data_IF_915166925821
#
_entry.id   IF_915166925821
#
_cell.length_a   1.000
_cell.length_b   1.000
_cell.length_c   1.000
_cell.angle_alpha   90.00
_cell.angle_beta   90.00
_cell.angle_gamma   90.00
#
_symmetry.space_group_name_H-M   'P 1'
#
loop_
_entity.id
_entity.type
_entity.pdbx_description
1 polymer ?
#
# COMPACT_ATOMS: atom_id res chain seq x y z
N UNK A 1 -1.00 -22.41 -1.83
CA UNK A 1 -0.98 -20.86 -1.43
C UNK A 1 -0.95 -20.65 0.13
N UNK A 2 -1.68 -21.56 0.81
CA UNK A 2 -1.64 -20.98 2.08
C UNK A 2 -0.21 -21.56 2.65
N UNK A 3 0.41 -22.14 2.07
CA UNK A 3 2.01 -23.00 2.74
C UNK A 3 2.78 -22.08 2.66
N UNK A 4 2.90 -21.12 2.18
CA UNK A 4 3.91 -20.03 2.10
C UNK A 4 3.58 -18.69 2.82
N UNK A 5 4.49 -18.52 3.88
CA UNK A 5 4.28 -16.94 4.83
C UNK A 5 4.31 -15.83 4.23
N UNK A 6 5.24 -16.09 3.14
CA UNK A 6 5.80 -14.75 2.02
C UNK A 6 3.97 -14.19 1.14
N UNK A 7 3.82 -15.55 0.85
CA UNK A 7 2.63 -15.03 0.13
C UNK A 7 1.50 -14.68 1.30
N UNK A 8 1.52 -15.42 1.95
CA UNK A 8 0.27 -14.62 3.40
C UNK A 8 1.06 -12.96 3.51
N UNK A 9 2.05 -12.58 3.68
CA UNK A 9 3.04 -11.60 4.01
C UNK A 9 2.24 -10.89 2.91
N UNK A 10 2.24 -10.88 1.37
CA UNK A 10 1.65 -9.95 0.81
C UNK A 10 0.51 -9.66 0.66
N UNK A 11 -0.36 -11.08 0.81
CA UNK A 11 -1.95 -11.08 1.10
C UNK A 11 -1.92 -9.55 2.13
N UNK A 12 -1.62 -9.81 3.12
CA UNK A 12 -1.56 -8.80 4.59
C UNK A 12 -1.45 -7.16 4.14
N UNK A 13 -0.57 -7.26 3.16
CA UNK A 13 0.15 -6.23 2.55
C UNK A 13 -0.88 -5.36 1.96
N UNK A 14 -1.29 -5.95 1.14
CA UNK A 14 -2.71 -5.76 0.49
C UNK A 14 -3.67 -5.06 0.94
N UNK A 15 -4.36 -6.56 2.12
CA UNK A 15 -5.41 -6.10 3.11
C UNK A 15 -5.28 -4.67 3.59
N UNK A 16 -4.66 -4.68 4.08
CA UNK A 16 -3.99 -3.35 4.64
C UNK A 16 -4.03 -2.28 4.18
N UNK A 17 -3.29 -2.37 2.93
CA UNK A 17 -3.50 -1.22 2.14
C UNK A 17 -4.93 -0.77 1.59
N UNK A 18 -5.62 -1.90 1.62
CA UNK A 18 -7.11 -1.60 0.93
C UNK A 18 -7.97 -1.23 2.42
N UNK A 19 -8.03 -1.61 3.06
CA UNK A 19 -8.40 -0.93 4.36
C UNK A 19 -8.07 1.07 4.72
N UNK A 20 -6.55 0.40 4.48
CA UNK A 20 -7.07 2.68 4.71
C UNK A 20 -6.88 3.19 3.27
N UNK A 21 -7.37 2.86 2.41
CA UNK A 21 -7.46 3.39 0.71
C UNK A 21 -9.27 3.40 1.69
N UNK A 22 -9.86 2.53 2.14
CA UNK A 22 -11.13 2.66 2.30
C UNK A 22 -11.22 3.81 3.59
N UNK A 23 -10.29 3.99 4.68
CA UNK A 23 -10.73 4.98 5.43
C UNK A 23 -10.17 6.21 5.17
N UNK A 24 -8.99 6.29 3.82
CA UNK A 24 -9.15 7.98 3.34
C UNK A 24 -10.20 8.23 2.39
N UNK A 25 -11.01 7.07 1.68
CA UNK A 25 -12.35 7.08 0.69
C UNK A 25 -13.36 7.65 1.75
N UNK A 26 -13.62 6.83 3.31
CA UNK A 26 -14.78 7.78 4.02
C UNK A 26 -14.35 9.24 4.31
N UNK A 27 -13.13 9.10 4.95
CA UNK A 27 -13.06 10.41 5.39
C UNK A 27 -13.11 11.64 4.65
N UNK A 28 -12.68 11.22 2.98
CA UNK A 28 -13.14 12.19 2.41
C UNK A 28 -14.43 12.62 1.88
N UNK A 29 -15.29 11.63 1.93
CA UNK A 29 -16.50 11.82 2.40
C UNK A 29 -17.29 12.36 3.13
N UNK A 30 -17.08 12.39 4.68
CA UNK A 30 -17.58 12.67 6.03
C UNK A 30 -16.66 14.56 5.37
N UNK A 31 -15.89 14.52 5.40
CA UNK A 31 -15.37 16.34 4.93
C UNK A 31 -16.01 17.16 4.36
N UNK A 32 -16.00 16.08 2.84
CA UNK A 32 -16.98 16.94 2.05
C UNK A 32 -18.95 17.22 2.51
N UNK A 33 -19.08 16.06 3.43
CA UNK A 33 -20.36 16.09 3.37
C UNK A 33 -21.02 16.85 5.03
N UNK A 34 -19.60 17.53 6.19
CA UNK A 34 -20.09 18.33 6.65
C UNK A 34 -19.70 20.21 5.87
N UNK A 35 -19.43 20.38 4.67
CA UNK A 35 -19.47 21.31 4.43
C UNK A 35 -21.01 21.95 4.02
N UNK A 36 -22.11 21.12 4.22
CA UNK A 36 -23.28 21.76 4.15
C UNK A 36 -24.19 20.96 2.95
N UNK A 37 -25.19 21.40 2.35
CA UNK A 37 -26.20 20.83 1.81
C UNK A 37 -26.02 21.18 0.08
N UNK A 38 -25.09 22.29 -0.11
CA UNK A 38 -25.59 22.90 -1.17
C UNK A 38 -24.23 21.57 -2.72
N UNK A 39 -25.32 21.08 -3.42
CA UNK A 39 -24.65 19.65 -4.26
C UNK A 39 -23.37 20.49 -4.95
N UNK A 40 -23.47 21.89 -5.71
CA UNK A 40 -22.32 22.21 -6.76
C UNK A 40 -21.14 22.36 -5.80
N UNK A 41 -21.43 22.94 -4.63
CA UNK A 41 -20.27 23.08 -3.56
C UNK A 41 -19.80 21.90 -3.19
N UNK A 42 -20.29 21.35 -3.14
CA UNK A 42 -19.47 19.45 -2.84
C UNK A 42 -18.80 18.92 -4.29
N UNK A 43 -19.28 19.21 -5.48
CA UNK A 43 -19.15 18.41 -6.58
C UNK A 43 -18.14 19.40 -7.05
N UNK A 44 -17.83 20.73 -6.64
CA UNK A 44 -16.27 21.57 -6.96
C UNK A 44 -15.21 21.11 -6.06
N UNK A 45 -15.68 20.80 -4.92
CA UNK A 45 -14.49 20.32 -3.79
C UNK A 45 -13.93 18.90 -4.85
N UNK A 46 -15.29 17.98 -4.86
CA UNK A 46 -14.55 16.78 -5.23
C UNK A 46 -13.79 16.94 -6.63
N UNK A 47 -14.25 17.56 -7.07
CA UNK A 47 -13.72 18.01 -8.81
C UNK A 47 -12.14 18.84 -8.73
N UNK A 48 -11.78 18.81 -7.72
CA UNK A 48 -10.23 19.98 -7.13
C UNK A 48 -9.82 18.73 -6.81
N UNK A 49 -10.02 17.81 -5.83
CA UNK A 49 -9.35 16.81 -5.00
C UNK A 49 -8.62 15.89 -6.21
N UNK A 50 -9.94 15.55 -7.02
CA UNK A 50 -10.07 14.63 -8.31
C UNK A 50 -8.71 15.06 -9.12
N UNK A 51 -8.79 16.26 -9.61
CA UNK A 51 -7.82 17.58 -10.24
C UNK A 51 -6.45 16.98 -9.92
N UNK A 52 -6.07 17.54 -8.59
CA UNK A 52 -5.13 17.36 -8.06
C UNK A 52 -4.22 16.26 -7.64
N UNK A 53 -4.83 15.54 -7.56
CA UNK A 53 -4.48 14.06 -7.67
C UNK A 53 -4.47 13.55 -8.76
N UNK A 54 -4.78 13.64 -9.95
CA UNK A 54 -4.43 13.01 -11.35
C UNK A 54 -2.92 13.97 -11.86
N UNK A 55 -2.93 14.97 -11.59
CA UNK A 55 -1.77 15.99 -11.70
C UNK A 55 -0.81 15.38 -10.90
N UNK A 56 -1.14 15.29 -10.14
CA UNK A 56 0.04 14.79 -9.04
C UNK A 56 0.59 13.43 -9.18
N UNK A 57 -0.38 12.82 -9.81
CA UNK A 57 0.11 11.52 -9.80
C UNK A 57 0.57 11.11 -11.91
N UNK A 58 0.64 12.06 -12.41
CA UNK A 58 1.00 12.05 -13.50
C UNK A 58 2.55 12.23 -13.34
N UNK A 59 2.91 13.55 -12.58
CA UNK A 59 4.09 13.89 -12.36
C UNK A 59 5.03 13.25 -11.56
N UNK A 60 4.44 12.55 -10.73
CA UNK A 60 5.11 11.43 -9.85
C UNK A 60 5.56 10.27 -10.96
N UNK A 61 4.64 9.66 -11.85
CA UNK A 61 4.95 8.57 -12.59
C UNK A 61 5.64 9.16 -13.78
N UNK A 62 6.10 10.24 -13.78
CA UNK A 62 6.92 10.98 -15.44
C UNK A 62 8.43 10.79 -14.14
N UNK A 63 8.41 11.50 -13.58
CA UNK A 63 9.48 11.54 -12.91
C UNK A 63 10.36 10.60 -11.69
N UNK A 64 9.71 9.58 -10.93
CA UNK A 64 10.09 9.07 -9.59
C UNK A 64 10.19 7.92 -9.55
N UNK A 65 9.38 7.12 -10.88
CA UNK A 65 8.87 5.73 -11.00
C UNK A 65 10.46 4.97 -11.25
N UNK A 66 10.96 5.04 -12.20
CA UNK A 66 12.39 4.24 -12.06
C UNK A 66 13.86 4.46 -11.70
N UNK A 67 13.50 5.92 -11.00
CA UNK A 67 14.95 6.48 -10.44
C UNK A 67 14.31 5.87 -8.85
N UNK A 68 13.35 5.78 -8.23
CA UNK A 68 13.41 5.69 -6.45
C UNK A 68 13.75 4.30 -6.68
N UNK A 69 12.38 3.59 -7.12
CA UNK A 69 12.96 1.71 -6.92
C UNK A 69 14.93 1.15 -7.14
N UNK A 70 15.44 1.81 -7.94
CA UNK A 70 16.44 1.51 -8.13
C UNK A 70 17.63 2.27 -6.97
N UNK A 71 17.03 3.30 -6.73
CA UNK A 71 18.02 3.88 -5.59
C UNK A 71 17.88 3.34 -3.95
N UNK A 72 16.30 3.06 -3.67
CA UNK A 72 16.02 3.31 -2.62
C UNK A 72 16.00 1.40 -2.24
N UNK A 73 15.84 0.78 -3.01
CA UNK A 73 15.19 -0.51 -3.19
C UNK A 73 14.25 -1.20 -2.46
N UNK A 74 13.65 -2.19 -2.94
CA UNK A 74 12.04 -2.69 -2.51
C UNK A 74 11.83 -2.45 -1.07
N UNK A 75 12.73 -2.98 -0.10
CA UNK A 75 12.24 -2.49 1.17
C UNK A 75 11.64 -1.19 1.61
N UNK A 76 12.57 -0.09 1.32
CA UNK A 76 12.23 0.95 1.42
C UNK A 76 11.28 1.78 0.78
N UNK A 77 11.08 1.11 -0.78
CA UNK A 77 9.97 1.91 -1.09
C UNK A 77 8.40 1.17 -1.04
N UNK A 78 8.57 0.06 -0.33
CA UNK A 78 7.23 -0.55 0.34
C UNK A 78 6.80 0.19 1.71
N UNK A 79 7.42 0.33 2.62
CA UNK A 79 7.72 1.13 3.87
C UNK A 79 7.33 2.67 3.20
N UNK A 80 7.26 3.00 2.13
CA UNK A 80 7.04 4.21 1.75
C UNK A 80 5.51 5.16 2.17
N UNK A 81 4.89 4.62 1.97
CA UNK A 81 3.24 4.41 1.14
C UNK A 81 2.84 4.65 2.89
N UNK A 82 3.18 4.05 3.77
CA UNK A 82 2.88 3.10 5.48
C UNK A 82 3.21 4.99 5.82
N UNK A 83 4.70 5.04 5.77
CA UNK A 83 4.96 6.31 6.43
C UNK A 83 4.46 7.48 6.22
N UNK A 84 4.02 8.09 4.99
CA UNK A 84 3.39 8.83 4.38
C UNK A 84 1.88 8.84 4.38
N UNK A 85 1.29 7.64 4.79
CA UNK A 85 -0.35 7.50 5.15
C UNK A 85 0.01 8.14 6.89
N UNK A 86 0.33 7.99 7.52
CA UNK A 86 0.75 7.98 9.01
C UNK A 86 0.94 8.94 9.49
N UNK A 87 1.95 9.66 8.65
CA UNK A 87 2.16 11.22 8.79
C UNK A 87 1.44 12.04 8.44
N UNK A 88 0.35 11.78 7.21
CA UNK A 88 -0.72 12.51 6.62
C UNK A 88 -2.18 12.34 7.49
N UNK A 89 -2.27 11.45 7.99
CA UNK A 89 -3.69 11.01 9.29
C UNK A 89 -3.35 11.96 10.94
N UNK A 90 -1.90 11.72 11.16
CA UNK A 90 -1.02 13.23 12.13
C UNK A 90 -1.84 14.59 11.64
N UNK A 91 -1.15 14.35 10.49
CA UNK A 91 -1.22 16.02 10.33
C UNK A 91 -2.60 16.28 9.97
N UNK A 92 -3.45 15.56 9.73
CA UNK A 92 -5.12 15.72 9.42
C UNK A 92 -6.02 16.05 10.90
N UNK A 93 -5.50 14.88 12.36
CA UNK A 93 -5.45 14.91 13.17
C UNK A 93 -4.81 16.56 13.99
N UNK A 94 -4.13 17.53 13.60
CA UNK A 94 -3.98 18.24 14.02
C UNK A 94 -4.64 19.52 13.36
N UNK A 95 -4.94 19.47 12.21
CA UNK A 95 -5.01 20.38 10.93
C UNK A 95 -6.59 19.94 10.43
N UNK A 96 -7.79 19.52 10.94
CA UNK A 96 -9.02 19.29 10.13
C UNK A 96 -9.29 19.78 9.49
N UNK A 97 -8.86 20.23 7.75
CA UNK A 97 -8.51 20.97 7.01
C UNK A 97 -8.72 20.18 5.86
N UNK A 98 -9.53 20.86 4.77
CA UNK A 98 -10.45 19.93 3.20
C UNK A 98 -8.30 19.86 2.78
N UNK A 99 -7.53 21.00 2.96
CA UNK A 99 -6.11 21.26 2.24
C UNK A 99 -5.50 20.01 2.70
N UNK A 100 -5.49 19.37 3.98
CA UNK A 100 -4.56 18.86 4.64
C UNK A 100 -5.45 17.38 3.94
N UNK A 101 -6.29 17.41 3.51
CA UNK A 101 -7.05 15.93 2.85
C UNK A 101 -6.80 15.52 1.40
N UNK A 102 -6.69 17.18 1.15
CA UNK A 102 -6.37 17.02 -0.50
C UNK A 102 -5.03 16.51 -0.95
N UNK A 103 -3.56 16.85 0.48
CA UNK A 103 -2.52 16.41 0.28
C UNK A 103 -2.28 15.19 0.51
N UNK A 104 -3.40 14.65 1.53
CA UNK A 104 -3.31 13.15 1.91
C UNK A 104 -3.38 12.32 0.48
N UNK A 105 -5.02 12.31 0.23
CA UNK A 105 -5.29 11.93 -1.09
C UNK A 105 -4.49 11.97 -1.97
N UNK A 106 -3.96 13.20 -2.50
CA UNK A 106 -3.04 13.17 -4.01
C UNK A 106 -1.80 12.57 -3.65
N UNK A 107 -1.41 12.60 -2.32
CA UNK A 107 0.02 12.14 -2.03
C UNK A 107 0.11 10.72 -1.95
N UNK A 108 -1.22 9.85 -1.42
CA UNK A 108 -1.61 8.50 -1.16
C UNK A 108 -1.93 8.42 -2.30
N UNK A 109 -2.76 7.92 -3.33
CA UNK A 109 -2.89 8.11 -4.92
C UNK A 109 -1.85 7.97 -5.77
N UNK A 110 -1.21 8.98 -5.60
CA UNK A 110 0.14 9.00 -6.84
C UNK A 110 1.06 8.40 -5.75
N UNK A 111 1.43 7.84 -4.75
CA UNK A 111 2.59 7.00 -4.37
C UNK A 111 2.34 5.55 -4.73
N UNK A 112 0.80 4.98 -4.48
CA UNK A 112 0.44 4.03 -4.73
C UNK A 112 0.14 3.33 -6.15
N UNK A 113 -0.09 4.32 -7.40
CA UNK A 113 -0.22 4.15 -8.45
C UNK A 113 1.49 4.09 -8.71
N UNK A 114 2.21 5.10 -8.46
CA UNK A 114 3.29 5.31 -9.68
C UNK A 114 4.48 4.46 -8.66
N UNK A 115 4.81 4.01 -7.25
CA UNK A 115 5.75 3.64 -6.95
C UNK A 115 5.06 2.42 -6.04
N UNK A 116 4.30 1.92 -5.37
CA UNK A 116 3.83 0.50 -4.58
C UNK A 116 3.49 -0.69 -5.73
N UNK A 117 2.04 0.07 -6.75
CA UNK A 117 1.98 -0.92 -8.04
C UNK A 117 3.48 -1.63 -8.33
N UNK A 118 4.44 -1.11 -9.07
CA UNK A 118 5.44 -2.01 -9.84
C UNK A 118 6.17 -2.24 -8.96
N UNK A 119 6.33 -1.85 -7.18
CA UNK A 119 7.04 -2.29 -6.48
C UNK A 119 6.25 -3.72 -6.07
N UNK A 120 5.30 -3.86 -5.65
CA UNK A 120 4.58 -4.69 -5.42
C UNK A 120 4.84 -6.20 -6.91
N UNK A 121 4.48 -6.13 -7.65
CA UNK A 121 5.02 -6.62 -9.06
C UNK A 121 6.00 -7.27 -8.95
N UNK A 122 7.70 -6.77 -8.39
CA UNK A 122 8.62 -7.28 -7.84
C UNK A 122 8.55 -8.18 -7.04
N UNK A 123 7.80 -8.14 -5.81
CA UNK A 123 7.59 -9.27 -4.70
C UNK A 123 7.17 -10.61 -5.49
N UNK A 124 6.52 -10.87 -7.06
CA UNK A 124 6.15 -11.69 -7.69
C UNK A 124 6.93 -12.48 -8.24
N UNK A 125 8.52 -11.63 -8.10
CA UNK A 125 9.63 -12.39 -9.42
C UNK A 125 10.02 -13.66 -8.90
N UNK A 126 10.20 -13.64 -7.44
CA UNK A 126 10.78 -14.67 -6.62
C UNK A 126 9.58 -15.87 -6.60
N UNK A 127 8.50 -15.89 -6.91
CA UNK A 127 7.26 -16.98 -6.77
C UNK A 127 7.34 -17.66 -8.24
N UNK A 128 7.28 -19.01 -8.07
CA UNK A 128 6.82 -20.09 -8.56
C UNK A 128 5.37 -19.43 -9.76
N UNK A 129 5.74 -19.82 -11.42
CA UNK A 129 4.82 -19.17 -12.16
C UNK A 129 3.10 -19.58 -11.80
N UNK A 130 3.41 -21.01 -11.36
CA UNK A 130 2.21 -21.58 -11.11
C UNK A 130 1.35 -20.71 -9.64
N UNK A 131 2.25 -20.60 -8.63
CA UNK A 131 1.61 -20.06 -7.56
C UNK A 131 1.72 -18.38 -7.83
N UNK A 132 2.17 -17.50 -8.43
CA UNK A 132 2.54 -16.71 -8.72
C UNK A 132 0.65 -15.97 -9.34
N UNK A 133 0.20 -16.96 -10.45
CA UNK A 133 -0.90 -16.66 -11.07
C UNK A 133 -2.36 -16.70 -9.92
N UNK A 134 -2.28 -17.82 -9.44
CA UNK A 134 -2.94 -18.76 -8.36
C UNK A 134 -3.28 -17.60 -7.29
N UNK A 135 -1.60 -17.24 -6.67
CA UNK A 135 -1.94 -15.92 -5.66
C UNK A 135 -2.81 -14.19 -5.99
N UNK A 136 -1.92 -14.45 -7.38
CA UNK A 136 -2.47 -13.28 -7.95
C UNK A 136 -3.73 -12.73 -8.21
N UNK A 137 -4.35 -14.08 -8.74
CA UNK A 137 -5.61 -13.80 -9.01
C UNK A 137 -6.85 -13.87 -7.86
N UNK A 138 -6.16 -14.74 -6.38
CA UNK A 138 -6.75 -14.63 -5.22
C UNK A 138 -6.92 -13.31 -4.44
N UNK A 139 -5.65 -12.49 -4.55
CA UNK A 139 -5.44 -11.16 -4.04
C UNK A 139 -5.85 -10.24 -4.73
N UNK A 140 -6.07 -10.06 -5.75
CA UNK A 140 -7.15 -9.12 -6.67
C UNK A 140 -8.68 -9.15 -6.69
N UNK A 141 -9.12 -10.48 -6.52
CA UNK A 141 -10.72 -11.32 -6.08
C UNK A 141 -10.94 -10.94 -4.55
N UNK A 142 -9.97 -11.47 -3.90
CA UNK A 142 -11.12 -11.75 -2.72
C UNK A 142 -10.04 -11.10 -1.70
N UNK A 143 -8.55 -10.54 -1.48
CA UNK A 143 -8.40 -9.65 -0.24
C UNK A 143 -8.47 -8.21 -0.89
N UNK A 144 -8.71 -7.72 -1.80
CA UNK A 144 -8.85 -6.14 -2.20
C UNK A 144 -10.32 -6.58 -1.73
N UNK A 145 -11.26 -7.79 -2.27
CA UNK A 145 -12.66 -7.43 -1.46
C UNK A 145 -13.16 -6.93 -0.31
N UNK A 146 -12.48 -8.18 0.86
CA UNK A 146 -12.25 -8.44 2.14
C UNK A 146 -11.91 -7.24 2.93
N UNK A 147 -10.81 -6.38 2.16
CA UNK A 147 -10.06 -5.07 2.87
C UNK A 147 -10.90 -4.11 3.22
N UNK A 148 -11.67 -4.21 1.59
CA UNK A 148 -12.71 -3.26 1.20
C UNK A 148 -13.79 -3.27 1.84
N UNK A 149 -14.90 -4.18 2.95
CA UNK A 149 -15.77 -4.66 3.68
C UNK A 149 -15.49 -4.49 5.04
N UNK A 150 -13.94 -4.96 5.21
CA UNK A 150 -13.36 -4.62 6.73
C UNK A 150 -13.26 -3.32 6.69
N UNK A 151 -12.29 -2.72 6.17
CA UNK A 151 -12.59 -1.02 5.98
C UNK A 151 -13.70 -0.33 6.41
N UNK A 152 -15.00 -0.42 5.36
CA UNK A 152 -16.41 -0.44 5.52
C UNK A 152 -17.27 -0.54 6.85
N UNK A 153 -16.56 -1.65 7.41
CA UNK A 153 -17.29 -2.10 8.79
C UNK A 153 -16.65 -1.11 9.80
N UNK A 154 -15.40 -1.41 9.78
CA UNK A 154 -14.42 -0.82 10.83
C UNK A 154 -15.06 1.01 10.89
N UNK A 155 -15.31 2.07 9.73
CA UNK A 155 -15.52 3.46 9.94
C UNK A 155 -16.99 3.21 10.33
N UNK A 156 -17.62 2.43 9.63
CA UNK A 156 -19.02 2.45 10.13
C UNK A 156 -19.69 2.23 11.71
N UNK A 157 -18.63 1.04 12.10
CA UNK A 157 -18.63 0.86 13.85
C UNK A 157 -18.61 2.38 14.34
N UNK A 158 -17.42 2.71 13.91
CA UNK A 158 -16.68 4.37 14.57
C UNK A 158 -17.54 5.04 14.60
N UNK A 159 -18.39 5.06 13.55
CA UNK A 159 -19.58 6.39 13.09
C UNK A 159 -20.66 6.07 13.97
N UNK A 160 -21.29 5.11 14.31
CA UNK A 160 -22.57 4.66 14.93
C UNK A 160 -21.95 4.89 16.45
N UNK A 161 -20.60 4.54 16.48
CA UNK A 161 -20.12 4.69 18.16
C UNK A 161 -20.07 6.53 18.43
N UNK A 162 -20.45 6.86 17.32
CA UNK A 162 -19.85 8.70 17.41
C UNK A 162 -18.86 9.34 17.50
N UNK A 163 -18.00 8.48 17.00
CA UNK A 163 -16.24 8.77 17.35
C UNK A 163 -15.94 8.76 15.79
N UNK A 164 -15.51 10.34 15.75
CA UNK A 164 -15.38 11.27 14.46
C UNK A 164 -13.78 10.73 13.98
N UNK A 165 -13.17 11.94 13.31
CA UNK A 165 -11.24 11.31 12.71
C UNK A 165 -10.34 11.14 13.74
N UNK A 166 -10.40 11.86 15.50
CA UNK A 166 -9.91 11.25 16.30
C UNK A 166 -9.76 10.02 16.64
N UNK A 167 -10.43 9.04 16.46
CA UNK A 167 -10.47 7.72 16.67
C UNK A 167 -10.25 6.85 15.36
N UNK A 168 -10.47 7.48 14.46
CA UNK A 168 -9.94 6.87 13.06
C UNK A 168 -8.76 7.16 12.67
N UNK A 169 -7.99 8.21 13.14
CA UNK A 169 -6.36 8.20 13.19
C UNK A 169 -5.80 7.68 14.40
N UNK A 170 -6.76 7.17 15.34
CA UNK A 170 -5.85 6.29 16.62
C UNK A 170 -6.07 4.71 16.12
N UNK A 171 -6.54 4.47 14.94
CA UNK A 171 -6.51 2.87 14.63
C UNK A 171 -5.81 2.96 13.18
N UNK A 172 -5.67 4.03 12.30
CA UNK A 172 -5.02 3.99 11.34
C UNK A 172 -3.58 4.00 11.16
N UNK A 173 -3.11 5.34 12.52
CA UNK A 173 -1.42 5.54 12.51
C UNK A 173 -0.77 3.90 12.90
N UNK A 174 -1.68 3.03 14.38
CA UNK A 174 -0.88 2.32 14.57
C UNK A 174 -0.57 0.82 13.61
N UNK A 175 -1.67 0.45 12.92
CA UNK A 175 -2.14 0.03 11.17
C UNK A 175 -1.19 0.35 10.41
N UNK A 176 -0.99 1.53 9.89
CA UNK A 176 0.37 1.77 9.26
C UNK A 176 1.65 1.42 9.65
N UNK A 177 2.17 1.91 11.01
CA UNK A 177 2.97 1.48 11.30
C UNK A 177 3.44 -0.14 11.20
N UNK A 178 2.14 -0.79 11.42
CA UNK A 178 2.37 -2.68 11.04
C UNK A 178 2.18 -2.80 10.06
N UNK A 179 2.03 -2.59 9.11
CA UNK A 179 1.82 -1.87 7.56
C UNK A 179 3.27 -1.89 7.19
N UNK A 180 3.99 -0.90 7.44
CA UNK A 180 5.33 -0.56 7.05
C UNK A 180 6.57 -1.52 7.40
N UNK A 181 6.15 -2.36 8.81
CA UNK A 181 7.32 -3.22 9.05
C UNK A 181 7.01 -4.55 8.61
N UNK A 182 5.72 -4.53 7.70
CA UNK A 182 5.45 -6.00 7.15
C UNK A 182 5.59 -5.32 5.85
N UNK A 183 5.95 -4.42 5.27
CA UNK A 183 6.68 -3.66 4.20
C UNK A 183 7.96 -4.03 3.63
N UNK A 184 8.84 -3.56 4.97
CA UNK A 184 9.90 -3.66 5.24
C UNK A 184 10.64 -5.34 5.44
N UNK A 185 9.84 -6.10 6.03
CA UNK A 185 10.05 -7.53 5.97
C UNK A 185 9.78 -8.12 4.60
N UNK A 186 8.71 -7.65 3.88
CA UNK A 186 8.45 -8.05 3.02
C UNK A 186 9.84 -7.67 1.64
N UNK A 187 9.83 -6.96 1.60
CA UNK A 187 11.54 -6.37 0.59
C UNK A 187 12.67 -7.15 0.86
N UNK A 188 12.82 -7.16 2.34
CA UNK A 188 14.57 -8.21 2.93
C UNK A 188 13.99 -9.86 2.59
N UNK A 189 12.48 -10.25 2.61
CA UNK A 189 12.68 -11.47 2.09
C UNK A 189 12.91 -11.45 0.70
N UNK A 190 12.15 -10.65 -0.18
CA UNK A 190 12.45 -10.67 -1.64
C UNK A 190 13.90 -10.71 -1.91
N UNK A 191 14.55 -9.79 -1.47
CA UNK A 191 16.12 -9.53 -1.78
C UNK A 191 16.58 -10.82 -1.19
N UNK A 192 16.75 -11.64 -0.13
CA UNK A 192 17.48 -12.79 -0.20
C UNK A 192 17.11 -14.09 -0.70
N UNK A 193 15.52 -14.19 -1.24
CA UNK A 193 15.24 -15.08 -2.35
C UNK A 193 16.08 -14.78 -3.71
N UNK A 194 16.49 -13.83 -4.25
CA UNK A 194 17.03 -13.69 -5.16
C UNK A 194 18.31 -13.25 -5.29
N UNK A 195 19.04 -13.50 -3.95
CA UNK A 195 20.52 -13.90 -3.65
C UNK A 195 20.20 -15.15 -3.79
N UNK A 196 20.06 -16.05 -2.88
CA UNK A 196 19.61 -17.11 -3.27
C UNK A 196 19.49 -18.08 -4.32
N UNK A 197 19.04 -17.72 -4.84
CA UNK A 197 18.50 -17.86 -6.36
C UNK A 197 20.04 -17.23 -7.85
N UNK A 198 20.71 -16.29 -7.24
CA UNK A 198 21.75 -16.10 -8.00
C UNK A 198 23.25 -16.50 -7.46
N UNK A 199 23.20 -17.20 -6.28
CA UNK A 199 24.61 -18.37 -5.75
C UNK A 199 24.22 -19.52 -6.66
N UNK A 200 24.94 -19.67 -7.94
CA UNK A 200 25.34 -20.69 -8.60
C UNK A 200 25.46 -22.12 -7.68
N UNK A 201 24.68 -22.98 -7.41
CA UNK A 201 24.80 -24.45 -7.15
C UNK A 201 26.28 -24.69 -7.13
N UNK A 202 27.30 -24.47 -6.03
CA UNK A 202 28.61 -25.21 -6.06
C UNK A 202 28.61 -26.42 -6.56
N UNK A 203 29.00 -26.50 -8.05
CA UNK A 203 29.08 -27.65 -8.68
C UNK A 203 30.10 -28.63 -7.78
N UNK A 204 29.79 -29.95 -7.50
CA UNK A 204 30.04 -31.20 -7.32
C UNK A 204 31.32 -31.12 -7.36
N UNK A 205 32.59 -30.83 -6.71
CA UNK A 205 33.74 -31.19 -6.68
C UNK A 205 34.49 -33.09 -8.03
N UNK A 206 34.72 -32.34 -9.34
CA UNK A 206 34.84 -33.39 -9.99
C UNK A 206 36.55 -34.04 -9.43
N UNK A 207 36.46 -34.74 -7.74
CA UNK A 207 37.60 -34.74 -7.32
C UNK A 207 37.77 -36.31 -7.04
N UNK A 208 37.12 -37.19 -8.21
CA UNK A 208 36.91 -38.52 -8.58
C UNK A 208 37.24 -39.27 -9.88
N UNK A 209 37.75 -39.05 -10.05
CA UNK A 209 37.85 -39.46 -11.56
C UNK A 209 39.59 -39.46 -12.29
N UNK A 210 40.27 -39.60 -11.42
CA UNK A 210 41.98 -39.96 -12.08
C UNK A 210 42.51 -40.60 -11.09
N UNK A 211 41.81 -41.35 -10.39
CA UNK A 211 42.28 -43.52 -9.66
C UNK A 211 41.81 -44.25 -10.23
N UNK A 212 42.40 -44.26 -11.42
CA UNK A 212 42.47 -46.02 -11.78
C UNK A 212 43.64 -46.09 -12.98
#
# INVERSE_FOLDING_TARGET
>A
MFGSPYLLGISAYVLILTVISTFIYFTRLQMVAALGNDLDMRTGVFARIDFYTQVTTLVLQAVVTGHLMKRLGVHITLALLPAMVALGFVGLAISASLAALIVLQATFSAVQRSIIRPARETLFTVVPREDKYKSKAFIDTFVYRTGDVVGAQVEGLLGRLGMGLAALVSVTVPLALVWGVLGIWLGRAQQRRVSDESTPARAPRREEALTV
#
